data_IF_846656593170
#
_entry.id   IF_846656593170
#
_cell.length_a   1.000
_cell.length_b   1.000
_cell.length_c   1.000
_cell.angle_alpha   90.00
_cell.angle_beta   90.00
_cell.angle_gamma   90.00
#
_symmetry.space_group_name_H-M   'P 1'
#
loop_
_entity.id
_entity.type
_entity.pdbx_description
1 polymer ?
#
# COMPACT_ATOMS: atom_id res chain seq x y z
N UNK A 1 -61.41 -0.19 -60.92
CA UNK A 1 -61.29 -1.04 -59.18
C UNK A 1 -60.15 -0.64 -59.27
N UNK A 2 -59.75 0.39 -58.36
CA UNK A 2 -58.29 0.93 -58.07
C UNK A 2 -57.81 0.37 -56.24
N UNK A 3 -57.03 -0.48 -56.53
CA UNK A 3 -56.41 -1.39 -55.63
C UNK A 3 -55.69 -0.24 -54.38
N UNK A 4 -55.54 0.34 -53.60
CA UNK A 4 -55.21 0.90 -52.07
C UNK A 4 -53.83 0.18 -51.91
N UNK A 5 -52.64 0.56 -51.73
CA UNK A 5 -51.59 -0.74 -51.32
C UNK A 5 -51.54 0.06 -49.72
N UNK A 6 -52.03 -0.18 -49.04
CA UNK A 6 -51.69 0.41 -47.55
C UNK A 6 -50.08 -0.38 -46.82
N UNK A 7 -49.38 1.13 -46.76
CA UNK A 7 -48.44 0.62 -46.35
C UNK A 7 -48.10 0.31 -44.86
N UNK A 8 -48.10 -0.38 -44.79
CA UNK A 8 -47.03 -1.49 -43.25
C UNK A 8 -45.83 -0.17 -42.33
N UNK A 9 -46.31 0.72 -41.61
CA UNK A 9 -45.05 1.45 -40.90
C UNK A 9 -44.85 0.54 -40.15
N UNK A 10 -43.70 -0.06 -40.05
CA UNK A 10 -42.79 -0.77 -39.52
C UNK A 10 -42.50 0.14 -38.39
N UNK A 11 -42.92 0.12 -37.24
CA UNK A 11 -42.68 0.82 -36.06
C UNK A 11 -41.38 0.27 -35.39
N UNK A 12 -40.42 0.91 -35.69
CA UNK A 12 -38.75 0.57 -35.01
C UNK A 12 -38.95 0.74 -33.54
N UNK A 13 -38.42 -0.54 -32.66
CA UNK A 13 -38.34 -0.56 -31.30
C UNK A 13 -37.81 0.36 -31.08
N UNK A 14 -38.13 1.44 -30.06
CA UNK A 14 -37.09 2.53 -29.41
C UNK A 14 -36.06 1.62 -28.34
N UNK A 15 -35.07 1.60 -28.38
CA UNK A 15 -34.14 0.98 -27.66
C UNK A 15 -34.38 1.72 -26.22
N UNK A 16 -34.99 0.73 -25.45
CA UNK A 16 -35.22 1.12 -23.76
C UNK A 16 -33.25 1.53 -23.42
N UNK A 17 -33.43 2.38 -22.64
CA UNK A 17 -31.90 2.63 -22.14
C UNK A 17 -31.97 1.87 -21.00
N UNK A 18 -30.43 1.37 -20.94
CA UNK A 18 -30.23 0.20 -19.58
C UNK A 18 -30.26 1.00 -18.76
N UNK A 19 -31.27 0.80 -18.00
CA UNK A 19 -31.26 0.84 -16.78
C UNK A 19 -30.04 0.62 -15.52
N UNK A 20 -29.17 1.70 -14.87
CA UNK A 20 -28.04 1.16 -14.31
C UNK A 20 -28.42 -0.06 -13.12
N UNK A 21 -27.90 -1.01 -13.08
CA UNK A 21 -27.78 -2.62 -12.36
C UNK A 21 -26.82 -2.35 -10.88
N UNK A 22 -27.38 -1.59 -9.94
CA UNK A 22 -26.81 -1.53 -8.54
C UNK A 22 -25.99 -2.82 -7.96
N UNK A 23 -26.46 -3.99 -8.14
CA UNK A 23 -26.16 -5.45 -8.18
C UNK A 23 -24.92 -5.50 -8.82
N UNK A 24 -25.31 -5.59 -10.01
CA UNK A 24 -24.00 -5.78 -10.50
C UNK A 24 -22.48 -4.81 -10.48
N UNK A 25 -23.01 -3.49 -10.35
CA UNK A 25 -21.98 -3.14 -9.86
C UNK A 25 -20.98 -3.17 -8.38
N UNK A 26 -22.15 -3.01 -7.55
CA UNK A 26 -21.43 -3.60 -6.34
C UNK A 26 -20.73 -4.72 -6.32
N UNK A 27 -20.79 -5.99 -7.35
CA UNK A 27 -20.61 -7.17 -7.14
C UNK A 27 -18.93 -6.78 -8.26
N UNK A 28 -18.52 -6.24 -9.34
CA UNK A 28 -18.12 -6.00 -10.13
C UNK A 28 -16.88 -4.80 -9.29
N UNK A 29 -17.39 -3.83 -8.22
CA UNK A 29 -16.13 -3.02 -7.57
C UNK A 29 -16.03 -3.90 -6.35
N UNK A 30 -16.47 -4.83 -6.12
CA UNK A 30 -16.09 -5.68 -4.93
C UNK A 30 -14.90 -6.58 -5.67
N UNK A 31 -14.87 -6.89 -6.88
CA UNK A 31 -14.01 -7.82 -7.07
C UNK A 31 -12.80 -6.85 -7.78
N UNK A 32 -12.71 -5.61 -7.98
CA UNK A 32 -11.43 -4.98 -8.72
C UNK A 32 -11.15 -4.29 -7.02
N UNK A 33 -11.96 -4.43 -6.17
CA UNK A 33 -10.93 -4.00 -4.78
C UNK A 33 -10.46 -4.84 -3.93
N UNK A 34 -11.12 -6.21 -4.21
CA UNK A 34 -10.14 -7.64 -4.16
C UNK A 34 -9.02 -7.50 -4.32
N UNK A 35 -8.87 -7.23 -5.73
CA UNK A 35 -7.16 -7.57 -6.52
C UNK A 35 -6.28 -6.32 -5.82
N UNK A 36 -6.82 -5.16 -5.84
CA UNK A 36 -5.93 -3.65 -5.29
C UNK A 36 -5.82 -3.82 -3.76
N UNK A 37 -6.49 -4.72 -2.92
CA UNK A 37 -6.41 -4.85 -1.59
C UNK A 37 -5.04 -6.00 -1.27
N UNK A 38 -5.43 -7.16 -2.39
CA UNK A 38 -4.51 -8.26 -2.50
C UNK A 38 -2.96 -7.88 -3.32
N UNK A 39 -2.88 -6.91 -4.40
CA UNK A 39 -1.84 -6.28 -4.59
C UNK A 39 -0.89 -5.71 -3.30
N UNK A 40 -1.67 -4.86 -2.98
CA UNK A 40 -0.87 -3.77 -1.92
C UNK A 40 -0.68 -4.13 -0.56
N UNK A 41 -1.18 -5.61 0.00
CA UNK A 41 -1.34 -6.35 0.88
C UNK A 41 0.09 -7.11 0.63
N UNK A 42 0.12 -7.91 -0.40
CA UNK A 42 1.61 -8.24 -1.09
C UNK A 42 2.74 -7.33 -1.03
N UNK A 43 2.47 -5.95 -1.51
CA UNK A 43 3.52 -4.77 -1.47
C UNK A 43 3.94 -4.24 -0.53
N UNK A 44 2.87 -4.31 0.73
CA UNK A 44 3.43 -3.58 2.47
C UNK A 44 3.90 -5.21 3.19
N UNK A 45 3.73 -6.74 3.18
CA UNK A 45 4.35 -7.51 3.27
C UNK A 45 5.76 -7.56 2.63
N UNK A 46 6.44 -7.03 1.48
CA UNK A 46 7.56 -7.24 1.10
C UNK A 46 8.26 -5.78 1.38
N UNK A 47 7.44 -4.94 1.89
CA UNK A 47 8.25 -3.72 1.90
C UNK A 47 9.21 -3.35 3.13
N UNK A 48 10.24 -2.96 2.98
CA UNK A 48 11.25 -2.56 4.43
C UNK A 48 10.54 -2.26 5.37
N UNK A 49 10.91 -2.49 6.53
CA UNK A 49 10.68 -1.53 7.17
C UNK A 49 10.57 -0.01 7.61
N UNK A 50 9.74 0.53 8.38
CA UNK A 50 9.57 2.03 8.01
C UNK A 50 10.91 3.31 8.48
N UNK A 51 11.73 2.76 9.22
CA UNK A 51 13.23 3.05 9.39
C UNK A 51 14.31 3.15 8.27
N UNK A 52 13.99 2.18 7.67
CA UNK A 52 14.95 1.81 6.07
C UNK A 52 14.07 2.47 5.24
N UNK A 53 12.61 2.73 4.63
CA UNK A 53 12.05 3.63 3.76
C UNK A 53 12.42 4.80 4.37
N UNK A 54 12.36 4.98 6.08
CA UNK A 54 12.62 7.00 6.02
C UNK A 54 13.84 7.30 5.47
N UNK A 55 14.80 6.30 5.68
CA UNK A 55 16.43 6.52 5.64
C UNK A 55 16.89 6.44 3.74
N UNK A 56 15.85 5.35 2.69
CA UNK A 56 16.70 5.27 1.66
C UNK A 56 15.43 5.50 0.72
N UNK A 57 14.57 6.45 1.18
CA UNK A 57 13.43 7.06 0.28
C UNK A 57 12.96 5.21 -0.58
N UNK A 58 12.75 4.21 -0.15
CA UNK A 58 12.12 2.79 -0.78
C UNK A 58 10.91 3.58 -1.38
N UNK A 59 10.93 3.12 -3.08
CA UNK A 59 10.17 3.18 -3.64
C UNK A 59 9.52 2.00 -4.92
N UNK A 60 8.02 1.73 -4.52
CA UNK A 60 7.80 0.42 -5.33
C UNK A 60 6.95 1.13 -6.22
N UNK A 61 6.95 0.45 -8.13
CA UNK A 61 5.85 1.11 -8.74
C UNK A 61 5.60 2.13 -8.68
N UNK A 62 6.05 3.14 -8.67
CA UNK A 62 6.29 4.95 -8.50
C UNK A 62 5.44 5.33 -7.20
N UNK A 63 5.33 4.56 -6.30
CA UNK A 63 4.45 4.90 -5.32
C UNK A 63 5.58 4.63 -3.85
N UNK A 64 5.95 5.40 -2.91
CA UNK A 64 6.51 5.40 -1.39
C UNK A 64 5.70 4.20 -0.26
N UNK A 65 5.98 3.68 0.09
CA UNK A 65 5.22 2.79 1.26
C UNK A 65 3.99 3.32 1.93
N UNK A 66 4.55 4.48 2.33
CA UNK A 66 3.50 5.57 3.26
C UNK A 66 1.73 6.10 2.47
N UNK A 67 2.23 5.96 0.36
CA UNK A 67 1.47 5.87 -0.32
C UNK A 67 0.48 4.53 -0.69
N UNK A 68 1.43 3.74 -0.72
CA UNK A 68 0.51 1.90 -0.29
C UNK A 68 -0.08 1.84 0.71
N UNK A 69 0.39 2.05 1.99
CA UNK A 69 -0.16 1.87 3.31
C UNK A 69 -1.73 2.79 2.93
N UNK A 70 -1.52 4.10 2.76
CA UNK A 70 -2.79 4.99 2.41
C UNK A 70 -4.02 4.38 1.48
N UNK A 71 -3.35 3.79 0.34
CA UNK A 71 -4.28 2.87 -0.70
C UNK A 71 -4.66 1.76 -0.40
N UNK A 72 -3.71 0.77 0.99
CA UNK A 72 -4.42 -0.29 1.14
C UNK A 72 -5.42 0.20 2.38
N UNK A 73 -5.30 0.61 3.43
CA UNK A 73 -6.10 1.38 4.54
C UNK A 73 -7.37 1.79 3.81
N UNK A 74 -7.03 3.48 2.58
CA UNK A 74 -8.59 3.39 1.91
C UNK A 74 -9.35 2.42 1.46
N UNK A 75 -9.09 1.60 0.33
CA UNK A 75 -9.63 0.36 -0.14
C UNK A 75 -10.12 -0.24 0.77
N UNK A 76 -9.95 -0.42 1.77
CA UNK A 76 -9.55 -1.88 3.11
C UNK A 76 -11.24 -1.04 3.56
N UNK A 77 -10.87 0.41 3.96
CA UNK A 77 -12.40 1.07 4.55
C UNK A 77 -13.86 1.14 3.27
N UNK A 78 -13.59 0.97 2.35
CA UNK A 78 -14.66 1.24 1.08
C UNK A 78 -14.74 -0.35 0.69
N UNK A 79 -14.19 -1.27 0.96
CA UNK A 79 -14.33 -2.38 0.78
C UNK A 79 -15.28 -2.87 1.86
N UNK A 80 -15.12 -2.52 2.82
CA UNK A 80 -16.17 -2.94 3.68
C UNK A 80 -17.04 -2.53 3.84
N UNK A 81 -17.36 -1.23 3.58
CA UNK A 81 -18.88 -0.56 3.41
C UNK A 81 -19.59 -1.30 2.17
N UNK A 82 -18.55 -1.54 0.82
CA UNK A 82 -19.27 -2.13 -0.34
C UNK A 82 -19.75 -3.68 0.09
N UNK A 83 -19.30 -4.58 1.05
CA UNK A 83 -19.46 -5.73 1.16
C UNK A 83 -20.34 -5.85 1.98
N UNK A 84 -20.76 -4.76 2.85
CA UNK A 84 -21.94 -4.66 3.50
C UNK A 84 -23.27 -4.60 2.69
N UNK A 85 -23.17 -3.56 1.64
CA UNK A 85 -24.11 -3.09 0.87
C UNK A 85 -24.31 -4.92 0.01
N UNK A 86 -23.30 -5.08 -0.60
CA UNK A 86 -23.25 -6.55 -0.98
C UNK A 86 -24.04 -7.60 -0.31
N UNK A 87 -23.76 -7.79 0.21
CA UNK A 87 -24.90 -8.94 1.51
C UNK A 87 -26.20 -8.19 2.15
N UNK A 88 -26.56 -7.56 1.72
CA UNK A 88 -27.34 -6.85 1.73
C UNK A 88 -28.70 -6.77 0.55
N UNK A 89 -27.80 -6.28 -0.26
CA UNK A 89 -28.73 -6.75 -1.66
C UNK A 89 -28.80 -8.32 -1.84
N UNK A 90 -27.83 -9.08 -1.73
CA UNK A 90 -27.64 -10.56 -1.79
C UNK A 90 -28.50 -11.08 -0.69
N UNK A 91 -29.09 -10.68 0.70
CA UNK A 91 -29.21 -11.18 1.79
C UNK A 91 -30.16 -12.20 1.79
N UNK A 92 -31.18 -12.43 1.12
CA UNK A 92 -31.68 -14.21 0.21
C UNK A 92 -30.74 -14.95 -0.02
N UNK A 93 -29.80 -14.46 -0.90
CA UNK A 93 -29.13 -15.93 -1.41
C UNK A 93 -27.72 -16.19 0.23
N UNK A 94 -27.66 -15.13 0.46
CA UNK A 94 -26.89 -15.60 1.90
C UNK A 94 -27.79 -16.10 2.85
N UNK A 95 -28.53 -16.08 3.08
CA UNK A 95 -29.75 -16.89 3.39
C UNK A 95 -29.72 -18.11 3.49
N UNK A 96 -30.00 -18.14 2.42
CA UNK A 96 -30.36 -19.80 1.07
C UNK A 96 -28.99 -20.11 1.38
N UNK A 97 -27.80 -20.18 1.63
CA UNK A 97 -26.32 -20.84 1.53
C UNK A 97 -26.18 -21.10 3.32
N UNK A 98 -26.64 -20.44 4.14
CA UNK A 98 -26.80 -20.84 5.72
C UNK A 98 -27.68 -22.10 6.22
N UNK A 99 -29.14 -21.93 5.79
CA UNK A 99 -30.18 -22.42 5.58
C UNK A 99 -30.10 -23.67 4.87
N UNK A 100 -30.44 -24.97 5.63
CA UNK A 100 -30.67 -26.21 4.41
C UNK A 100 -31.93 -26.12 4.73
N UNK A 101 -32.75 -26.20 3.92
CA UNK A 101 -34.49 -26.49 3.43
C UNK A 101 -34.79 -27.28 3.77
N UNK A 102 -34.80 -28.22 4.95
CA UNK A 102 -35.34 -29.40 5.17
C UNK A 102 -35.89 -28.81 6.77
N UNK A 103 -37.58 -29.76 6.37
CA UNK A 103 -38.14 -29.57 7.31
C UNK A 103 -37.81 -29.36 8.92
N UNK A 104 -38.58 -27.65 9.28
CA UNK A 104 -38.43 -27.19 10.65
C UNK A 104 -37.59 -27.72 11.79
N UNK A 105 -36.03 -28.11 11.78
CA UNK A 105 -35.00 -27.68 12.53
C UNK A 105 -34.09 -27.12 11.73
N UNK A 106 -34.25 -26.00 12.54
CA UNK A 106 -32.33 -25.32 11.72
C UNK A 106 -31.04 -26.17 11.95
N UNK A 107 -30.86 -27.03 10.77
CA UNK A 107 -29.79 -27.39 10.00
C UNK A 107 -28.92 -26.56 8.73
N UNK A 108 -27.86 -26.48 9.65
CA UNK A 108 -26.99 -25.36 8.75
C UNK A 108 -26.11 -26.42 7.86
N UNK A 109 -26.03 -25.56 6.68
CA UNK A 109 -25.08 -26.26 5.38
C UNK A 109 -24.05 -26.86 5.81
N UNK A 110 -23.82 -27.78 5.49
CA UNK A 110 -22.53 -28.59 5.84
C UNK A 110 -21.38 -27.62 5.09
N UNK A 111 -21.48 -27.01 4.34
CA UNK A 111 -20.78 -26.33 3.39
C UNK A 111 -20.48 -25.00 4.55
N UNK A 112 -21.24 -24.18 4.71
CA UNK A 112 -21.15 -23.43 6.00
C UNK A 112 -20.61 -23.72 7.47
N UNK A 113 -20.90 -24.63 7.59
CA UNK A 113 -19.63 -25.16 8.70
C UNK A 113 -18.76 -25.38 8.68
N UNK A 114 -18.23 -26.16 7.13
CA UNK A 114 -17.04 -26.03 7.10
C UNK A 114 -16.25 -25.00 6.98
N UNK A 115 -16.59 -23.91 6.37
CA UNK A 115 -16.39 -22.82 6.02
C UNK A 115 -16.02 -21.89 7.53
N UNK A 116 -16.91 -22.06 8.52
CA UNK A 116 -16.69 -21.48 9.89
C UNK A 116 -15.39 -22.04 10.48
N UNK A 117 -15.28 -23.49 10.49
CA UNK A 117 -14.23 -24.58 10.80
C UNK A 117 -13.06 -23.91 10.61
N UNK A 118 -13.10 -23.87 9.21
CA UNK A 118 -11.58 -23.52 8.37
C UNK A 118 -11.25 -22.43 8.67
N UNK A 119 -12.27 -20.90 8.93
CA UNK A 119 -12.02 -19.79 9.34
C UNK A 119 -11.26 -19.84 10.28
N UNK A 120 -11.84 -20.53 11.45
CA UNK A 120 -11.45 -20.58 12.80
C UNK A 120 -10.18 -21.66 13.13
N UNK A 121 -9.87 -22.56 12.16
CA UNK A 121 -8.85 -22.88 12.16
C UNK A 121 -7.39 -21.94 11.61
N UNK A 122 -7.47 -21.34 10.59
CA UNK A 122 -6.54 -20.91 9.88
C UNK A 122 -6.40 -19.44 11.29
N UNK A 123 -7.20 -18.75 11.71
CA UNK A 123 -7.50 -17.62 13.16
C UNK A 123 -6.39 -18.06 14.20
N UNK A 124 -6.81 -19.32 14.61
CA UNK A 124 -5.95 -20.41 15.66
C UNK A 124 -4.81 -20.39 15.22
N UNK A 125 -4.59 -20.98 14.10
CA UNK A 125 -2.83 -21.33 13.26
C UNK A 125 -2.34 -20.20 13.19
N UNK A 126 -2.70 -18.51 12.95
CA UNK A 126 -2.34 -17.74 12.94
C UNK A 126 -1.66 -17.12 14.13
N UNK A 127 -2.55 -17.32 14.68
CA UNK A 127 -2.21 -16.50 16.15
C UNK A 127 -1.32 -17.39 17.01
N UNK A 128 -1.01 -19.30 17.16
CA UNK A 128 -0.15 -19.64 17.39
C UNK A 128 1.36 -19.63 16.39
N UNK A 129 1.37 -18.80 15.82
CA UNK A 129 2.57 -18.99 15.05
C UNK A 129 3.52 -20.16 14.77
N UNK A 130 2.36 -20.97 14.33
CA UNK A 130 2.82 -22.16 13.99
C UNK A 130 3.13 -22.82 12.28
N UNK A 131 3.89 -23.61 12.17
CA UNK A 131 4.01 -24.15 10.36
C UNK A 131 2.73 -24.19 9.39
N UNK A 132 2.61 -23.65 8.80
CA UNK A 132 3.30 -22.84 7.73
C UNK A 132 3.62 -21.53 8.20
N UNK A 133 2.74 -20.42 9.22
CA UNK A 133 2.16 -19.52 9.17
C UNK A 133 3.98 -18.65 9.63
N UNK A 134 4.75 -19.73 10.50
CA UNK A 134 5.90 -19.20 11.03
C UNK A 134 7.00 -19.26 9.95
N UNK A 135 6.64 -19.82 8.98
CA UNK A 135 7.45 -19.87 7.78
C UNK A 135 7.34 -18.46 6.87
N UNK A 136 5.98 -18.35 6.28
CA UNK A 136 5.69 -17.18 6.13
C UNK A 136 6.22 -15.64 6.91
N UNK A 137 6.04 -15.73 8.17
CA UNK A 137 6.31 -14.60 8.60
C UNK A 137 7.90 -14.44 9.19
N UNK A 138 8.53 -15.57 8.90
CA UNK A 138 10.12 -15.33 8.78
C UNK A 138 10.68 -15.14 7.46
N UNK A 139 9.92 -15.32 6.27
CA UNK A 139 10.28 -15.42 4.92
C UNK A 139 10.16 -13.58 5.09
N UNK A 140 8.93 -12.63 5.79
CA UNK A 140 8.80 -11.94 5.59
C UNK A 140 10.30 -10.79 6.57
N UNK A 141 10.29 -11.32 7.89
CA UNK A 141 11.53 -10.81 8.07
C UNK A 141 13.32 -10.72 7.55
N UNK A 142 13.11 -11.80 7.16
CA UNK A 142 14.37 -12.12 6.01
C UNK A 142 14.67 -11.27 5.01
N UNK A 143 13.41 -10.99 4.20
CA UNK A 143 13.39 -9.83 3.51
C UNK A 143 13.56 -8.39 4.13
N UNK A 144 13.07 -8.73 5.18
CA UNK A 144 13.71 -6.70 5.64
C UNK A 144 15.01 -6.63 6.11
N UNK A 145 15.56 -7.58 6.63
CA UNK A 145 17.15 -8.11 6.70
C UNK A 145 17.80 -7.77 5.46
N UNK A 146 17.32 -8.58 4.24
CA UNK A 146 17.67 -8.40 3.00
C UNK A 146 17.97 -6.77 2.81
N UNK A 147 17.18 -6.25 2.91
CA UNK A 147 16.40 -4.76 2.64
C UNK A 147 17.47 -3.82 3.23
N UNK A 148 17.84 -4.18 4.62
CA UNK A 148 18.91 -3.46 5.43
C UNK A 148 20.10 -3.76 5.16
N UNK A 149 20.15 -5.00 4.88
CA UNK A 149 21.83 -5.20 4.22
C UNK A 149 22.23 -4.57 3.23
N UNK A 150 21.81 -4.36 2.11
CA UNK A 150 21.70 -3.98 0.68
C UNK A 150 21.34 -2.79 0.80
N UNK A 151 20.60 -1.97 1.72
CA UNK A 151 20.60 -0.45 1.49
C UNK A 151 21.58 0.20 2.18
N UNK A 152 22.13 -0.32 3.47
CA UNK A 152 22.90 -0.05 4.26
C UNK A 152 24.40 -0.28 3.38
N UNK A 153 24.53 -0.86 2.29
CA UNK A 153 26.31 -1.22 2.08
C UNK A 153 26.09 -0.08 0.57
N UNK A 154 24.83 0.39 -0.06
CA UNK A 154 24.92 1.17 -1.53
C UNK A 154 25.29 2.21 -0.48
N UNK A 155 24.85 3.08 0.82
CA UNK A 155 25.59 3.99 1.14
C UNK A 155 26.68 4.13 1.90
N UNK A 156 27.69 3.25 2.46
CA UNK A 156 28.39 2.86 3.68
C UNK A 156 27.93 3.22 5.00
N UNK A 157 26.70 3.61 4.93
CA UNK A 157 26.65 3.71 6.36
C UNK A 157 26.62 2.58 7.65
N UNK A 158 27.57 2.44 8.58
CA UNK A 158 27.19 1.01 9.27
C UNK A 158 25.92 0.94 9.47
N UNK A 159 25.41 -0.22 9.22
CA UNK A 159 23.68 -0.70 10.40
C UNK A 159 23.68 -0.31 11.66
N UNK A 160 24.94 0.04 12.39
CA UNK A 160 24.52 0.38 13.75
C UNK A 160 24.49 1.74 13.61
N UNK A 161 24.79 2.52 13.06
CA UNK A 161 24.77 4.23 12.35
C UNK A 161 23.06 4.41 11.45
N UNK A 162 22.35 3.51 11.20
CA UNK A 162 20.44 3.12 10.76
C UNK A 162 20.27 3.11 11.87
N UNK A 163 20.51 2.21 13.05
CA UNK A 163 20.01 1.56 13.68
C UNK A 163 19.83 2.93 15.48
N UNK A 164 21.22 3.52 15.53
CA UNK A 164 20.97 4.59 16.48
C UNK A 164 20.34 5.90 15.87
N UNK A 165 20.03 6.55 14.71
CA UNK A 165 19.46 7.51 13.74
C UNK A 165 18.08 7.11 13.48
N UNK A 166 16.99 6.50 13.83
CA UNK A 166 15.90 6.04 13.69
C UNK A 166 15.02 6.98 12.63
N UNK A 167 15.53 6.77 11.45
CA UNK A 167 14.74 7.41 10.01
C UNK A 167 14.59 8.39 9.89
N UNK A 168 15.21 9.86 9.30
CA UNK A 168 16.14 10.97 9.33
C UNK A 168 14.17 11.32 8.64
N UNK A 169 13.94 10.70 7.56
CA UNK A 169 12.75 11.00 6.69
C UNK A 169 11.93 12.10 6.56
N UNK A 170 11.73 11.71 7.86
CA UNK A 170 10.38 12.47 8.79
C UNK A 170 10.95 13.90 10.04
N UNK A 171 12.18 13.76 10.11
CA UNK A 171 12.64 15.43 10.53
C UNK A 171 12.69 16.20 9.80
N UNK A 172 11.87 17.45 10.49
CA UNK A 172 12.72 18.77 9.58
C UNK A 172 13.82 19.29 9.18
N UNK A 173 14.66 19.64 8.59
CA UNK A 173 15.61 20.65 8.61
C UNK A 173 15.72 21.40 9.90
N UNK A 174 14.87 21.81 10.59
CA UNK A 174 14.73 22.50 12.34
C UNK A 174 14.74 21.53 13.29
N UNK A 175 14.48 20.39 13.21
CA UNK A 175 14.65 19.40 14.15
C UNK A 175 15.72 18.66 14.08
N UNK A 176 16.55 18.37 12.99
CA UNK A 176 17.60 17.83 12.88
C UNK A 176 18.92 18.82 13.59
N UNK A 177 18.66 20.24 13.09
CA UNK A 177 19.63 21.38 13.27
C UNK A 177 19.71 21.63 15.22
N UNK A 178 18.50 21.14 15.23
CA UNK A 178 18.27 21.62 16.67
C UNK A 178 18.71 20.24 17.83
N UNK A 179 18.61 18.96 17.15
CA UNK A 179 19.48 17.55 17.50
C UNK A 179 20.52 17.57 17.66
N UNK A 180 21.21 18.50 16.33
CA UNK A 180 22.40 17.94 16.86
C UNK A 180 23.19 19.24 17.13
N UNK A 181 22.60 20.51 17.71
CA UNK A 181 22.85 21.74 18.32
C UNK A 181 23.68 22.69 17.11
N UNK A 182 22.98 22.26 15.96
CA UNK A 182 23.48 23.43 14.72
C UNK A 182 22.19 24.27 14.45
N UNK A 183 22.40 25.66 14.38
CA UNK A 183 21.36 26.82 14.06
C UNK A 183 21.41 26.24 12.67
N UNK A 184 19.74 26.41 12.62
CA UNK A 184 18.94 26.41 11.09
C UNK A 184 19.60 26.88 10.25
N UNK A 185 20.08 28.13 10.34
CA UNK A 185 20.53 29.07 9.43
C UNK A 185 21.76 28.56 8.53
N UNK A 186 22.68 28.16 9.63
CA UNK A 186 24.17 26.97 9.23
C UNK A 186 23.60 25.99 8.80
N UNK A 187 22.55 25.24 8.77
CA UNK A 187 21.87 24.18 8.48
C UNK A 187 21.39 23.98 6.70
N UNK A 188 20.56 25.18 6.78
CA UNK A 188 20.56 25.42 5.33
C UNK A 188 21.27 26.23 4.17
N UNK A 189 22.56 26.86 4.73
CA UNK A 189 23.38 27.23 4.28
C UNK A 189 24.52 25.96 3.48
N UNK A 190 24.22 24.82 4.67
CA UNK A 190 24.77 23.58 4.33
C UNK A 190 24.71 23.01 3.03
N UNK A 191 22.92 22.66 3.32
CA UNK A 191 21.88 22.38 2.34
C UNK A 191 22.56 23.39 0.93
N UNK A 192 22.52 24.24 0.69
CA UNK A 192 22.69 25.33 -0.28
C UNK A 192 24.23 25.08 -1.25
N UNK A 193 25.23 24.88 -0.28
CA UNK A 193 25.95 24.57 -0.67
C UNK A 193 26.69 23.13 -2.10
N UNK A 194 25.33 22.04 -1.76
CA UNK A 194 24.85 20.68 -2.28
C UNK A 194 24.14 21.57 -3.47
N UNK A 195 23.89 22.32 -3.70
CA UNK A 195 22.54 23.16 -4.65
C UNK A 195 21.21 22.54 -4.22
N UNK A 196 21.14 22.38 -2.86
CA UNK A 196 19.64 22.11 -2.19
C UNK A 196 18.84 23.34 -1.79
N UNK A 197 17.95 23.81 -2.44
CA UNK A 197 16.96 24.67 -1.71
C UNK A 197 16.13 24.10 -0.80
N UNK A 198 16.27 24.37 0.50
CA UNK A 198 15.42 24.22 1.47
C UNK A 198 14.75 25.29 2.92
N UNK A 199 13.95 24.53 3.15
CA UNK A 199 13.37 25.58 4.28
C UNK A 199 13.17 24.66 5.83
N UNK A 200 12.96 25.63 6.56
CA UNK A 200 13.41 24.98 8.18
C UNK A 200 12.44 24.33 8.61
N UNK A 201 10.98 24.07 7.69
CA UNK A 201 10.16 23.66 8.10
C UNK A 201 10.02 21.84 7.28
N UNK A 202 10.96 21.94 6.10
CA UNK A 202 10.76 20.93 4.94
C UNK A 202 11.20 19.59 5.69
N UNK A 203 11.03 18.18 5.74
CA UNK A 203 11.15 17.07 6.37
C UNK A 203 12.20 16.54 4.62
N UNK A 204 12.91 15.31 5.40
CA UNK A 204 13.92 15.47 4.48
C UNK A 204 13.81 14.11 3.76
N UNK A 205 11.96 13.85 3.68
CA UNK A 205 12.09 12.75 2.75
C UNK A 205 11.44 13.52 1.66
N UNK A 206 10.76 14.90 1.46
CA UNK A 206 10.36 15.51 0.83
C UNK A 206 11.34 16.03 -0.03
N UNK A 207 12.58 16.68 0.51
CA UNK A 207 13.95 16.90 0.29
C UNK A 207 14.39 15.98 -0.68
N UNK A 208 14.73 14.77 -0.11
CA UNK A 208 15.23 13.78 -1.23
C UNK A 208 14.24 13.12 -2.16
N UNK A 209 13.34 13.75 -2.19
CA UNK A 209 12.56 13.44 -3.52
C UNK A 209 13.41 14.56 -4.74
N UNK A 210 13.30 15.72 -4.12
CA UNK A 210 13.74 17.16 -5.20
C UNK A 210 15.43 17.00 -5.19
N UNK A 211 16.07 16.68 -4.37
CA UNK A 211 17.64 16.62 -4.32
C UNK A 211 18.14 15.54 -4.98
N UNK A 212 17.71 14.28 -5.29
CA UNK A 212 18.00 13.30 -5.48
C UNK A 212 19.08 12.31 -4.39
N UNK A 213 19.23 13.53 -3.47
CA UNK A 213 20.16 12.56 -1.97
C UNK A 213 18.89 11.86 -1.26
N UNK A 214 20.09 10.89 -0.28
CA UNK A 214 18.93 10.27 0.36
C UNK A 214 18.84 10.73 1.60
N UNK A 215 17.41 10.79 2.41
CA UNK A 215 17.34 11.22 3.51
C UNK A 215 18.72 11.41 4.82
N UNK A 216 19.43 10.22 4.89
CA UNK A 216 20.61 10.16 5.49
C UNK A 216 21.81 10.94 5.04
N UNK A 217 22.00 11.10 3.70
CA UNK A 217 22.73 11.78 3.42
C UNK A 217 22.59 13.78 3.79
N UNK A 218 21.38 13.46 3.55
CA UNK A 218 20.95 15.10 3.82
C UNK A 218 20.76 15.26 5.31
N UNK A 219 21.18 14.41 6.46
CA UNK A 219 21.31 14.30 7.36
C UNK A 219 23.01 14.74 8.16
N UNK A 220 24.01 13.79 7.16
CA UNK A 220 25.27 14.29 6.75
C UNK A 220 25.51 15.77 6.49
N UNK A 221 25.35 15.59 5.60
CA UNK A 221 25.43 17.28 4.84
C UNK A 221 24.77 18.80 5.84
N UNK A 222 23.67 18.21 6.93
CA UNK A 222 22.97 19.52 7.42
C UNK A 222 24.24 19.10 8.49
N UNK A 223 24.76 18.03 9.16
CA UNK A 223 25.73 17.83 10.29
C UNK A 223 27.60 18.33 10.03
N UNK A 224 27.15 18.48 8.42
CA UNK A 224 28.80 19.19 8.40
C UNK A 224 29.73 17.60 7.74
N UNK A 225 29.06 16.92 7.48
CA UNK A 225 29.97 15.79 7.01
C UNK A 225 29.38 15.71 5.96
N UNK A 226 30.57 14.83 4.56
CA UNK A 226 30.60 15.38 3.44
C UNK A 226 29.66 14.11 3.35
N UNK A 227 28.41 14.20 2.09
CA UNK A 227 27.65 13.09 1.46
C UNK A 227 28.70 12.45 1.11
N UNK A 228 28.78 11.09 1.43
CA UNK A 228 29.48 9.81 0.28
C UNK A 228 28.74 10.55 -1.03
N UNK A 229 30.15 10.30 -1.94
CA UNK A 229 30.07 10.68 -3.35
C UNK A 229 28.91 9.66 -4.02
N UNK A 230 28.14 9.84 -4.65
CA UNK A 230 27.96 9.63 -5.95
C UNK A 230 28.89 9.66 -6.99
N UNK A 231 29.27 8.58 -7.07
CA UNK A 231 30.46 7.85 -7.94
C UNK A 231 29.77 7.66 -9.31
N UNK A 232 29.55 8.92 -9.87
CA UNK A 232 29.96 9.04 -11.42
C UNK A 232 30.51 7.58 -11.84
N UNK A 233 29.37 6.26 -12.31
CA UNK A 233 30.33 5.07 -13.27
C UNK A 233 30.59 6.12 -14.72
N UNK A 234 31.68 6.69 -14.73
CA UNK A 234 32.11 7.08 -15.60
C UNK A 234 32.81 5.93 -16.77
N UNK A 235 31.43 5.43 -17.52
CA UNK A 235 31.51 4.44 -18.33
C UNK A 235 32.87 4.81 -19.25
N UNK A 236 34.05 4.41 -19.21
CA UNK A 236 35.08 4.24 -19.79
C UNK A 236 34.94 3.51 -21.12
N UNK A 237 34.69 3.88 -22.12
CA UNK A 237 35.05 3.21 -23.69
C UNK A 237 35.73 2.23 -23.83
#
# INVERSE_FOLDING_TARGET
MTTATRATTRSVPKRKAMAFRWRSFVSVFLFFQTIVLGISGVVLYIAPSGRIVNTYGWRFLLFTKEQWEAIHTIWGLAFIIVAIYHIKYNWRSFLGYMKARVKRLFNLRREFVAAVVVSVLLMVVSAANVPPVQQIMDFGENLNTYWEEHLSQSTNLSGEEVLSHGGYGRYTVADLAAQNNISVVTALERLKAYGIEAHATDDLLTLSEQSGYTPGELSAIIEGLPPEAHQEEEDDH
#
